data_IF_585943158844
#
_entry.id   IF_585943158844
#
_cell.length_a   1.000
_cell.length_b   1.000
_cell.length_c   1.000
_cell.angle_alpha   90.00
_cell.angle_beta   90.00
_cell.angle_gamma   90.00
#
_symmetry.space_group_name_H-M   'P 1'
#
loop_
_entity.id
_entity.type
_entity.pdbx_description
1 polymer ?
#
# COMPACT_ATOMS: atom_id res chain seq x y z
N UNK A 1 6.89 0.98 4.35
CA UNK A 1 7.21 -0.21 3.86
C UNK A 1 8.43 -0.69 3.70
N UNK A 2 8.97 -1.88 3.85
CA UNK A 2 9.64 -2.73 3.37
C UNK A 2 9.54 -3.65 2.25
N UNK A 3 10.45 -3.29 1.01
CA UNK A 3 10.20 -3.90 -0.04
C UNK A 3 11.53 -4.93 -0.23
N UNK A 4 10.98 -5.88 -0.77
CA UNK A 4 11.84 -7.19 -0.96
C UNK A 4 12.76 -6.12 -2.27
N UNK A 5 14.07 -6.84 -1.79
CA UNK A 5 15.60 -6.20 -2.72
C UNK A 5 15.43 -7.24 -3.80
N UNK A 6 15.05 -8.43 -4.29
CA UNK A 6 14.83 -9.02 -5.21
C UNK A 6 13.90 -9.09 -6.40
N UNK A 7 12.59 -9.13 -5.73
CA UNK A 7 11.37 -8.80 -6.40
C UNK A 7 9.91 -8.56 -5.52
N UNK A 8 9.01 -7.70 -5.78
CA UNK A 8 7.52 -7.34 -5.13
C UNK A 8 7.05 -6.94 -6.13
N UNK A 9 6.03 -6.66 -6.17
CA UNK A 9 4.38 -6.84 -6.69
C UNK A 9 4.25 -5.96 -7.77
N UNK A 10 5.65 -4.60 -7.59
CA UNK A 10 5.57 -3.30 -8.79
C UNK A 10 6.58 -3.96 -9.44
N UNK A 11 7.79 -4.95 -9.19
CA UNK A 11 8.98 -5.14 -9.52
C UNK A 11 9.05 -6.57 -10.27
N UNK A 12 7.74 -7.42 -10.44
CA UNK A 12 7.76 -8.40 -10.70
C UNK A 12 8.07 -8.63 -11.96
N UNK A 13 7.16 -7.39 -12.86
CA UNK A 13 7.42 -7.99 -14.22
C UNK A 13 8.93 -7.36 -15.19
N UNK A 14 9.58 -6.68 -14.65
CA UNK A 14 10.74 -6.23 -14.81
C UNK A 14 11.40 -7.42 -14.30
N UNK A 15 11.53 -8.49 -13.42
CA UNK A 15 12.43 -9.33 -12.73
C UNK A 15 12.11 -10.53 -13.81
N UNK A 16 11.04 -10.84 -14.05
CA UNK A 16 10.41 -11.64 -15.08
C UNK A 16 11.28 -11.33 -16.63
N UNK A 17 11.03 -10.54 -17.24
CA UNK A 17 11.43 -10.44 -18.38
C UNK A 17 13.24 -10.06 -18.16
N UNK A 18 13.37 -9.41 -17.44
CA UNK A 18 14.93 -9.05 -17.32
C UNK A 18 15.72 -9.78 -15.91
N UNK A 19 16.08 -10.93 -15.08
CA UNK A 19 16.57 -11.19 -14.07
C UNK A 19 17.48 -10.71 -13.77
N UNK A 20 18.82 -10.68 -14.72
CA UNK A 20 19.73 -9.28 -14.24
C UNK A 20 19.30 -8.05 -13.76
N UNK A 21 18.33 -7.93 -14.10
CA UNK A 21 17.51 -6.11 -13.55
C UNK A 21 18.21 -6.19 -12.22
N UNK A 22 17.66 -7.28 -11.58
CA UNK A 22 18.03 -7.20 -10.35
C UNK A 22 19.11 -6.81 -9.52
N UNK A 23 20.58 -7.19 -10.19
CA UNK A 23 21.71 -7.04 -10.05
C UNK A 23 22.11 -5.60 -9.83
N UNK A 24 22.09 -5.39 -11.71
CA UNK A 24 21.54 -4.05 -11.96
C UNK A 24 21.24 -3.03 -10.93
N UNK A 25 20.07 -3.27 -10.81
CA UNK A 25 19.54 -2.13 -9.83
C UNK A 25 19.74 -1.94 -7.92
N UNK A 26 20.41 -3.14 -7.90
CA UNK A 26 21.08 -3.00 -6.53
C UNK A 26 22.63 -2.17 -6.63
N UNK A 27 23.12 -1.70 -7.41
CA UNK A 27 24.34 -0.96 -8.03
C UNK A 27 24.28 0.29 -8.74
N UNK A 28 22.64 0.40 -9.04
CA UNK A 28 22.02 2.05 -8.92
C UNK A 28 22.05 2.76 -7.55
N UNK A 29 22.81 4.20 -7.77
CA UNK A 29 22.61 4.57 -6.19
C UNK A 29 20.55 4.73 -6.06
N UNK A 30 20.19 5.48 -4.74
CA UNK A 30 18.59 5.45 -4.41
C UNK A 30 18.04 6.63 -5.28
N UNK A 31 17.08 6.20 -6.33
CA UNK A 31 16.61 7.11 -6.70
C UNK A 31 15.71 7.91 -5.88
N UNK A 32 15.68 9.35 -5.85
CA UNK A 32 15.05 10.51 -4.80
C UNK A 32 13.25 9.90 -5.55
N UNK A 33 12.72 10.29 -4.51
CA UNK A 33 11.66 10.01 -3.96
C UNK A 33 10.78 11.31 -5.06
N UNK A 34 9.85 11.38 -5.41
CA UNK A 34 8.96 12.56 -6.34
C UNK A 34 7.78 12.57 -5.10
N UNK A 35 7.49 14.07 -5.28
CA UNK A 35 6.22 14.67 -4.59
C UNK A 35 5.04 13.65 -4.72
N UNK A 36 5.19 13.21 -6.09
CA UNK A 36 3.53 12.60 -6.01
C UNK A 36 3.73 11.07 -5.14
N UNK A 37 5.00 10.50 -5.43
CA UNK A 37 4.99 9.51 -4.40
C UNK A 37 5.29 9.35 -3.03
N UNK A 38 5.51 10.62 -2.46
CA UNK A 38 5.50 10.95 -1.19
C UNK A 38 4.24 11.84 -0.84
N UNK A 39 2.86 12.12 -1.57
CA UNK A 39 1.66 12.42 -1.64
C UNK A 39 1.15 11.09 -1.27
N UNK A 40 1.35 9.91 -2.55
CA UNK A 40 0.53 8.60 -2.22
C UNK A 40 1.26 7.77 -0.86
N UNK A 41 2.55 8.19 -0.39
CA UNK A 41 2.35 7.35 0.53
C UNK A 41 1.72 7.70 1.98
N UNK A 42 1.95 9.14 1.74
CA UNK A 42 0.91 9.91 2.70
C UNK A 42 -0.53 9.51 3.13
N UNK A 43 -1.37 9.29 1.57
CA UNK A 43 -2.57 8.72 1.32
C UNK A 43 -2.50 7.18 2.26
N UNK A 44 -1.40 6.52 2.10
CA UNK A 44 -1.98 5.31 2.49
C UNK A 44 -1.26 5.14 3.79
N UNK A 45 -1.02 5.74 4.36
CA UNK A 45 -0.70 6.43 6.01
C UNK A 45 -2.06 6.62 6.39
N UNK A 46 -2.71 7.27 5.72
CA UNK A 46 -3.83 8.06 6.13
C UNK A 46 -5.26 6.83 6.35
N UNK A 47 -4.84 5.91 5.49
CA UNK A 47 -5.76 4.86 5.01
C UNK A 47 -5.47 3.73 6.39
N UNK A 48 -4.24 3.39 6.25
CA UNK A 48 -3.80 2.18 7.66
C UNK A 48 -4.67 2.74 8.88
N UNK A 49 -4.75 4.40 9.30
CA UNK A 49 -4.34 4.35 10.26
C UNK A 49 -6.23 5.08 11.00
N UNK A 50 -6.45 5.46 9.65
CA UNK A 50 -8.49 4.86 9.52
C UNK A 50 -8.74 3.66 9.72
N UNK A 51 -7.94 3.03 9.42
CA UNK A 51 -8.60 1.52 9.17
C UNK A 51 -8.56 0.44 10.54
N UNK A 52 -7.10 1.26 11.32
CA UNK A 52 -6.85 0.36 12.34
C UNK A 52 -6.93 1.35 13.61
N UNK A 53 -7.06 2.32 14.30
CA UNK A 53 -7.05 3.12 15.25
C UNK A 53 -8.84 3.95 14.78
N UNK A 54 -9.41 3.36 15.88
CA UNK A 54 -11.04 4.24 16.22
C UNK A 54 -10.35 6.09 16.07
N UNK A 55 -10.82 6.40 15.63
CA UNK A 55 -11.40 7.85 15.66
C UNK A 55 -9.94 9.07 15.26
N UNK A 56 -8.80 8.54 14.56
CA UNK A 56 -8.24 9.32 14.33
C UNK A 56 -8.11 10.18 13.80
N UNK A 57 -7.12 11.40 14.04
CA UNK A 57 -7.49 12.61 13.21
C UNK A 57 -6.62 12.37 11.67
N UNK A 58 -6.95 12.24 11.05
CA UNK A 58 -5.43 12.32 9.62
C UNK A 58 -4.92 13.52 9.50
N UNK A 59 -5.77 14.77 10.19
CA UNK A 59 -4.68 15.58 9.42
C UNK A 59 -3.67 16.37 10.84
N UNK A 60 -3.29 15.52 11.15
CA UNK A 60 -2.08 15.54 12.33
C UNK A 60 -1.12 14.73 11.59
N UNK A 61 -1.55 14.03 10.15
CA UNK A 61 -0.66 13.57 9.18
C UNK A 61 0.63 14.43 8.36
N UNK A 62 1.43 14.29 8.40
CA UNK A 62 2.39 14.67 7.52
C UNK A 62 3.28 14.00 6.67
N UNK A 63 4.04 14.02 5.64
CA UNK A 63 4.78 12.53 5.37
C UNK A 63 6.13 13.39 4.06
N UNK A 64 7.49 13.49 4.60
CA UNK A 64 8.46 14.43 3.50
C UNK A 64 7.99 15.88 3.17
N UNK A 65 7.49 16.64 4.45
CA UNK A 65 7.21 18.01 4.13
C UNK A 65 5.66 18.16 3.45
N UNK A 66 5.11 16.96 3.33
CA UNK A 66 3.33 17.27 2.73
C UNK A 66 2.60 17.13 3.83
N UNK A 67 1.69 17.42 4.07
CA UNK A 67 0.37 17.99 5.27
C UNK A 67 -0.71 17.45 4.92
N UNK A 68 -1.02 16.87 5.34
CA UNK A 68 -2.90 16.25 5.01
C UNK A 68 -3.68 16.78 5.22
N UNK A 69 -4.06 17.81 3.76
CA UNK A 69 -5.38 18.79 4.30
C UNK A 69 -6.58 18.55 4.33
N UNK A 70 -7.66 18.95 4.03
CA UNK A 70 -8.82 19.00 3.95
C UNK A 70 -9.03 18.45 2.35
N UNK A 71 -8.13 18.96 1.75
CA UNK A 71 -8.45 18.84 -0.07
C UNK A 71 -8.31 17.86 -0.65
N UNK A 72 -7.00 17.64 0.21
CA UNK A 72 -6.31 15.95 -0.18
C UNK A 72 -7.01 15.02 0.18
N UNK A 73 -7.57 15.28 1.29
CA UNK A 73 -8.59 14.13 2.29
C UNK A 73 -9.88 13.97 1.41
N UNK A 74 -10.53 14.99 0.51
CA UNK A 74 -11.23 15.45 -0.62
C UNK A 74 -11.14 14.36 -1.42
N UNK A 75 -10.13 14.64 -2.10
CA UNK A 75 -10.11 13.91 -3.53
C UNK A 75 -9.11 12.35 -3.21
N UNK A 76 -9.04 12.19 -2.10
CA UNK A 76 -8.03 11.19 -2.32
C UNK A 76 -8.37 9.98 -1.39
N UNK A 77 -8.79 10.41 0.07
CA UNK A 77 -9.37 9.73 1.38
C UNK A 77 -10.64 9.08 1.01
N UNK A 78 -11.48 10.45 0.86
CA UNK A 78 -13.03 10.19 0.64
C UNK A 78 -13.46 9.42 -0.29
N UNK A 79 -12.91 9.39 -1.63
CA UNK A 79 -13.39 8.20 -2.70
C UNK A 79 -12.78 6.93 -2.48
N UNK A 80 -11.91 6.70 -1.61
CA UNK A 80 -11.17 5.19 -1.11
C UNK A 80 -11.86 4.44 0.19
N UNK A 81 -12.62 5.29 0.78
CA UNK A 81 -13.33 5.17 2.16
C UNK A 81 -14.81 4.78 1.35
N UNK A 82 -14.97 5.38 0.66
CA UNK A 82 -16.59 5.45 -0.35
C UNK A 82 -16.37 3.72 -0.77
N UNK A 83 -15.53 3.57 -1.61
CA UNK A 83 -15.36 2.19 -2.61
C UNK A 83 -14.82 0.95 -1.44
N UNK A 84 -14.50 1.26 -0.26
CA UNK A 84 -14.33 0.02 0.78
C UNK A 84 -15.64 0.44 1.46
N UNK A 85 -16.78 1.06 1.81
CA UNK A 85 -18.18 0.72 2.16
C UNK A 85 -18.88 0.46 0.64
N UNK A 86 -18.80 0.47 -0.73
CA UNK A 86 -19.87 0.02 -1.32
C UNK A 86 -19.09 -1.56 -1.37
N UNK A 87 -17.99 -2.24 -1.14
CA UNK A 87 -17.84 -3.63 -1.04
C UNK A 87 -18.02 -3.89 0.51
N UNK A 88 -18.19 -3.52 1.89
CA UNK A 88 -18.51 -4.15 2.46
C UNK A 88 -19.47 -3.18 3.06
N UNK A 89 -20.82 -2.92 2.61
CA UNK A 89 -21.75 -1.45 3.40
C UNK A 89 -21.93 -2.03 4.79
N UNK A 90 -22.23 -3.82 5.17
CA UNK A 90 -22.43 -3.62 6.53
C UNK A 90 -20.87 -3.62 7.94
N UNK A 91 -20.22 -3.64 6.71
CA UNK A 91 -18.79 -3.13 8.10
C UNK A 91 -18.57 -4.84 8.64
N UNK A 92 -18.80 -6.21 7.97
CA UNK A 92 -18.74 -7.37 8.68
C UNK A 92 -17.14 -7.85 7.84
N UNK A 93 -16.61 -7.27 7.42
CA UNK A 93 -15.31 -7.55 6.61
C UNK A 93 -14.25 -7.79 7.86
N UNK A 94 -13.21 -9.17 8.02
CA UNK A 94 -12.51 -9.47 8.88
C UNK A 94 -10.83 -9.39 8.15
N UNK A 95 -10.60 -8.11 8.08
CA UNK A 95 -9.09 -7.31 7.58
C UNK A 95 -7.97 -7.28 8.19
N UNK A 96 -7.03 -7.12 7.37
CA UNK A 96 -5.79 -6.86 8.07
C UNK A 96 -5.42 -5.38 6.51
N UNK A 97 -4.80 -4.57 6.96
CA UNK A 97 -4.08 -3.32 6.42
C UNK A 97 -2.53 -3.50 6.42
N UNK A 98 -1.85 -3.20 5.26
CA UNK A 98 -0.37 -3.44 5.43
C UNK A 98 0.26 -4.04 5.50
N UNK A 99 -0.10 -5.55 5.05
CA UNK A 99 -0.46 -7.40 5.14
C UNK A 99 1.02 -7.45 4.71
N UNK A 100 1.84 -7.76 5.05
CA UNK A 100 3.22 -8.12 4.34
C UNK A 100 2.96 -10.20 4.10
N UNK A 101 3.05 -10.32 2.71
CA UNK A 101 3.09 -11.41 2.12
C UNK A 101 4.27 -11.93 1.44
N UNK A 102 3.99 -13.24 1.75
CA UNK A 102 5.93 -14.08 1.40
C UNK A 102 5.16 -14.82 0.18
N UNK A 103 6.41 -15.21 -0.33
CA UNK A 103 6.11 -17.49 -0.79
C UNK A 103 7.00 -18.06 -0.10
N UNK A 104 7.48 -17.64 1.10
CA UNK A 104 7.82 -19.00 1.90
C UNK A 104 8.74 -19.32 1.64
N UNK A 105 8.66 -21.03 1.53
CA UNK A 105 10.46 -21.28 1.37
C UNK A 105 9.96 -21.70 -0.41
N UNK A 106 9.29 -21.53 -1.09
CA UNK A 106 9.09 -21.13 -2.37
C UNK A 106 9.95 -20.39 -3.30
N UNK A 107 9.99 -18.90 -2.13
CA UNK A 107 10.75 -17.95 -2.95
C UNK A 107 11.37 -17.31 -2.02
N UNK A 108 12.90 -17.63 -1.05
CA UNK A 108 12.56 -16.69 0.25
C UNK A 108 13.26 -15.32 -0.34
N UNK A 109 13.28 -14.91 0.82
CA UNK A 109 13.63 -13.00 0.39
C UNK A 109 12.79 -12.46 -0.44
N UNK A 110 11.59 -12.65 -1.46
CA UNK A 110 10.68 -12.87 -2.23
C UNK A 110 9.54 -12.44 -1.49
N UNK A 111 8.92 -11.03 -1.38
CA UNK A 111 7.87 -10.50 -0.39
C UNK A 111 7.31 -9.26 -1.19
N UNK A 112 6.01 -9.19 -1.00
CA UNK A 112 5.15 -7.68 -0.70
C UNK A 112 4.74 -7.36 0.19
N UNK A 113 3.92 -5.96 0.22
CA UNK A 113 2.66 -5.40 0.90
C UNK A 113 1.27 -5.51 -0.04
N UNK A 114 0.61 -6.04 0.79
CA UNK A 114 -0.69 -5.29 0.09
C UNK A 114 -1.61 -4.51 1.09
N UNK A 115 -2.29 -3.61 1.04
CA UNK A 115 -3.05 -2.50 1.04
C UNK A 115 -3.87 -2.63 1.90
N UNK A 116 -5.10 -3.83 1.37
CA UNK A 116 -5.80 -4.43 2.56
C UNK A 116 -6.46 -5.85 2.12
N UNK A 117 -6.10 -6.33 2.68
CA UNK A 117 -6.50 -8.38 2.43
C UNK A 117 -7.26 -8.54 3.19
N UNK A 118 -8.26 -9.34 2.78
CA UNK A 118 -9.98 -8.86 3.83
C UNK A 118 -10.88 -10.41 3.48
N UNK A 119 -11.64 -10.83 4.62
CA UNK A 119 -12.61 -12.27 4.36
C UNK A 119 -14.02 -11.78 4.36
N UNK A 120 -14.80 -11.46 3.58
CA UNK A 120 -16.32 -11.44 3.72
C UNK A 120 -16.84 -12.48 3.19
N UNK A 121 -17.51 -13.15 4.38
CA UNK A 121 -18.46 -14.47 4.21
C UNK A 121 -17.52 -15.21 3.47
N UNK A 122 -17.31 -16.09 2.33
CA UNK A 122 -17.07 -17.23 1.85
C UNK A 122 -15.60 -16.34 0.36
N UNK A 123 -15.57 -15.34 0.64
CA UNK A 123 -14.70 -14.34 -0.12
C UNK A 123 -13.55 -13.77 0.11
N UNK A 124 -12.66 -14.20 -0.67
CA UNK A 124 -11.23 -13.14 -0.29
C UNK A 124 -11.56 -11.65 -0.86
N UNK A 125 -11.01 -11.01 0.09
CA UNK A 125 -10.89 -9.17 -0.78
C UNK A 125 -9.57 -8.77 -0.76
N UNK A 126 -9.18 -8.52 -1.72
CA UNK A 126 -7.73 -7.54 -1.57
C UNK A 126 -7.93 -6.49 -2.17
N UNK A 127 -8.01 -5.38 -1.55
CA UNK A 127 -7.45 -4.10 -2.12
C UNK A 127 -6.25 -3.25 -2.52
N UNK A 128 -5.73 -2.97 -3.52
CA UNK A 128 -4.38 -2.03 -3.62
C UNK A 128 -4.82 -0.39 -4.03
N UNK A 129 -4.92 0.25 -3.29
CA UNK A 129 -5.45 1.97 -3.53
C UNK A 129 -4.34 2.30 -4.33
N UNK A 130 -4.44 3.00 -4.99
CA UNK A 130 -4.02 4.10 -6.17
C UNK A 130 -4.27 5.58 -5.98
N UNK A 131 -3.33 6.25 -5.58
CA UNK A 131 -3.13 7.58 -5.25
C UNK A 131 -2.59 8.73 -6.37
#
# INVERSE_FOLDING_TARGET
MSHSSIAGGSTAKRVIACPASVKLCQQMPPKPSSSFADEGTLCHLAMEKLLTEDNFNIYSLSYAGIDMTPELAKEKIEPALAALDEIDPTKSMEFMVEAKVSYGDFLPDVFGSVDLIGRLGDRAIILDWKF
#
